data_IF_987561735765
#
_entry.id   IF_987561735765
#
_cell.length_a   1.000
_cell.length_b   1.000
_cell.length_c   1.000
_cell.angle_alpha   90.00
_cell.angle_beta   90.00
_cell.angle_gamma   90.00
#
_symmetry.space_group_name_H-M   'P 1'
#
loop_
_entity.id
_entity.type
_entity.pdbx_description
1 polymer ?
#
# COMPACT_ATOMS: atom_id res chain seq x y z
N UNK A 1 -28.41 6.70 5.12
CA UNK A 1 -27.43 7.18 4.56
C UNK A 1 -26.85 5.83 3.75
N UNK A 2 -26.45 6.19 2.27
CA UNK A 2 -25.96 5.37 1.22
C UNK A 2 -24.49 5.26 1.55
N UNK A 3 -23.73 4.11 2.09
CA UNK A 3 -22.77 3.90 1.72
C UNK A 3 -21.19 4.46 0.77
N UNK A 4 -21.71 5.58 0.31
CA UNK A 4 -21.29 5.85 -1.28
C UNK A 4 -20.51 7.78 -0.69
N UNK A 5 -18.99 7.26 -1.06
CA UNK A 5 -18.00 8.16 -0.85
C UNK A 5 -18.76 9.18 -1.93
N UNK A 6 -18.76 10.65 -1.44
CA UNK A 6 -19.48 11.69 -2.27
C UNK A 6 -18.38 12.93 -2.47
N UNK A 7 -17.48 12.99 -1.77
CA UNK A 7 -16.20 13.79 -2.15
C UNK A 7 -15.21 13.74 -0.75
N UNK A 8 -13.82 14.03 -0.95
CA UNK A 8 -12.76 13.95 0.28
C UNK A 8 -11.88 13.46 -0.62
N UNK A 9 -10.37 13.00 -0.26
CA UNK A 9 -9.31 12.82 -0.67
C UNK A 9 -8.71 10.88 0.21
N UNK A 10 -8.50 10.59 -0.66
CA UNK A 10 -7.70 9.07 -0.30
C UNK A 10 -6.45 9.43 -0.43
N UNK A 11 -5.40 8.60 0.68
CA UNK A 11 -3.65 9.15 0.41
C UNK A 11 -3.67 7.27 0.02
N UNK A 12 -3.29 7.20 -1.06
CA UNK A 12 -2.60 5.65 -1.24
C UNK A 12 -1.09 5.34 -0.91
N UNK A 13 -0.64 4.38 -0.20
CA UNK A 13 0.84 4.28 0.10
C UNK A 13 1.01 2.79 -0.43
N UNK A 14 2.00 2.80 -1.61
CA UNK A 14 2.39 1.85 -1.52
C UNK A 14 3.78 1.13 -0.85
N UNK A 15 3.53 -0.07 -0.57
CA UNK A 15 4.03 -0.79 1.05
C UNK A 15 5.27 -1.30 0.07
N UNK A 16 6.77 -0.84 0.12
CA UNK A 16 7.73 -1.51 -0.05
C UNK A 16 8.68 -2.16 0.95
N UNK A 17 8.95 -3.19 0.58
CA UNK A 17 9.85 -4.52 1.26
C UNK A 17 11.12 -3.71 2.18
N UNK A 18 11.33 -4.22 3.38
CA UNK A 18 12.44 -3.63 4.21
C UNK A 18 12.18 -2.30 4.43
N UNK A 19 10.67 -2.06 4.00
CA UNK A 19 10.50 -0.52 5.11
C UNK A 19 11.13 0.54 3.63
N UNK A 20 11.61 0.07 2.55
CA UNK A 20 12.30 1.44 1.55
C UNK A 20 11.38 2.39 1.30
N UNK A 21 9.38 2.42 1.70
CA UNK A 21 9.13 3.61 1.30
C UNK A 21 8.83 4.28 2.60
N UNK A 22 9.68 3.87 4.16
CA UNK A 22 9.75 4.60 4.78
C UNK A 22 8.65 5.27 5.57
N UNK A 23 7.86 3.85 5.41
CA UNK A 23 6.01 3.81 5.53
C UNK A 23 5.77 3.87 6.69
N UNK A 24 6.53 3.82 8.04
CA UNK A 24 6.37 4.32 9.16
C UNK A 24 5.93 5.62 9.96
N UNK A 25 7.58 6.54 9.20
CA UNK A 25 7.46 7.41 9.43
C UNK A 25 6.37 8.67 8.33
N UNK A 26 5.55 7.95 7.28
CA UNK A 26 4.93 9.02 6.43
C UNK A 26 3.45 8.38 7.13
N UNK A 27 3.36 7.68 8.15
CA UNK A 27 2.35 7.57 9.25
C UNK A 27 2.47 8.41 10.23
N UNK A 28 3.23 8.28 10.66
CA UNK A 28 3.57 9.71 12.28
C UNK A 28 3.56 10.75 11.03
N UNK A 29 4.06 11.21 10.04
CA UNK A 29 4.03 12.64 9.99
C UNK A 29 2.72 12.83 9.12
N UNK A 30 1.70 12.28 8.86
CA UNK A 30 0.48 12.06 8.68
C UNK A 30 -0.46 12.22 9.66
N UNK A 31 0.07 11.69 10.81
CA UNK A 31 -0.70 12.12 12.22
C UNK A 31 -0.46 13.52 12.36
N UNK A 32 0.69 13.46 12.77
CA UNK A 32 1.55 15.38 12.90
C UNK A 32 0.43 15.98 11.77
N UNK A 33 0.15 16.09 10.85
CA UNK A 33 -0.64 16.60 9.96
C UNK A 33 -1.92 16.98 10.26
N UNK A 34 -2.64 16.06 11.12
CA UNK A 34 -4.19 15.81 11.14
C UNK A 34 -4.79 14.96 10.54
N UNK A 35 -4.04 13.92 9.45
CA UNK A 35 -4.77 13.19 8.59
C UNK A 35 -5.79 12.10 9.45
N UNK A 36 -5.44 11.95 10.52
CA UNK A 36 -6.35 10.73 11.52
C UNK A 36 -7.57 10.20 10.98
N UNK A 37 -8.00 10.98 10.32
CA UNK A 37 -9.44 10.69 9.87
C UNK A 37 -9.79 10.69 8.12
N UNK A 38 -8.64 11.06 7.50
CA UNK A 38 -8.83 10.73 6.23
C UNK A 38 -8.21 9.40 6.30
N UNK A 39 -9.25 8.97 5.11
CA UNK A 39 -9.12 7.38 4.39
C UNK A 39 -7.48 7.48 3.65
N UNK A 40 -6.95 6.07 4.18
CA UNK A 40 -5.98 5.70 3.92
C UNK A 40 -5.73 4.72 3.70
N UNK A 41 -5.24 3.85 2.36
CA UNK A 41 -5.52 2.96 1.26
C UNK A 41 -3.52 2.21 1.81
N UNK A 42 -3.50 1.29 2.54
CA UNK A 42 -2.36 0.63 2.87
C UNK A 42 -1.45 -0.35 1.72
N UNK A 43 -1.20 -0.37 0.57
CA UNK A 43 -1.12 -1.48 -0.80
C UNK A 43 -0.51 -2.36 -0.49
N UNK A 44 -0.30 -3.38 -0.50
CA UNK A 44 0.70 -4.32 -0.81
C UNK A 44 0.86 -5.06 -1.70
N UNK A 45 1.00 -4.23 -3.03
CA UNK A 45 0.63 -4.75 -4.06
C UNK A 45 2.27 -4.42 -4.78
N UNK A 46 2.78 -4.36 -4.16
CA UNK A 46 4.24 -4.02 -5.01
C UNK A 46 4.54 -5.82 -5.61
N UNK A 47 5.18 -5.54 -6.84
CA UNK A 47 5.74 -6.76 -7.81
C UNK A 47 7.32 -6.25 -8.31
N UNK A 48 8.38 -6.79 -8.08
CA UNK A 48 9.41 -6.65 -8.36
C UNK A 48 10.05 -6.99 -9.35
N UNK A 49 9.27 -6.08 -11.00
CA UNK A 49 10.02 -6.09 -12.24
C UNK A 49 11.01 -5.56 -12.86
N UNK A 50 11.57 -6.10 -13.88
CA UNK A 50 12.88 -5.75 -14.31
C UNK A 50 13.64 -4.97 -14.01
N UNK A 51 14.66 -4.06 -13.58
CA UNK A 51 16.13 -4.09 -12.63
C UNK A 51 15.38 -3.92 -11.66
N UNK A 52 14.35 -4.17 -11.01
CA UNK A 52 14.35 -4.40 -9.11
C UNK A 52 14.82 -5.57 -8.60
N UNK A 53 15.02 -6.49 -9.87
CA UNK A 53 15.70 -7.82 -8.81
C UNK A 53 17.60 -7.48 -8.37
N UNK A 54 18.02 -6.63 -9.34
CA UNK A 54 19.28 -5.97 -9.55
C UNK A 54 19.12 -6.15 -7.66
N UNK A 55 18.25 -5.13 -7.26
CA UNK A 55 18.01 -4.28 -5.68
C UNK A 55 17.97 -5.17 -4.96
N UNK A 56 18.64 -5.94 -3.77
CA UNK A 56 18.87 -6.33 -2.46
C UNK A 56 17.72 -5.81 -1.86
N UNK A 57 17.49 -4.49 -1.67
CA UNK A 57 16.42 -3.87 -0.57
C UNK A 57 14.60 -3.99 -1.25
N UNK A 58 14.59 -4.40 -2.56
CA UNK A 58 13.63 -4.30 -3.43
C UNK A 58 13.55 -5.21 -4.55
N UNK A 59 14.21 -6.45 -4.27
CA UNK A 59 14.52 -7.44 -5.05
C UNK A 59 13.17 -8.56 -4.78
N UNK A 60 12.41 -8.44 -3.64
CA UNK A 60 10.96 -9.26 -3.29
C UNK A 60 9.92 -8.80 -3.01
N UNK A 61 9.15 -9.45 -2.91
CA UNK A 61 7.40 -8.91 -2.63
C UNK A 61 7.39 -8.86 -1.00
N UNK A 62 6.38 -7.89 -0.67
CA UNK A 62 6.51 -7.58 0.78
C UNK A 62 5.85 -8.91 1.30
N UNK A 63 6.39 -9.20 2.75
CA UNK A 63 6.24 -10.23 3.95
C UNK A 63 4.65 -10.07 4.32
N UNK A 64 3.41 -11.22 4.65
CA UNK A 64 2.64 -11.08 5.55
C UNK A 64 2.85 -10.35 6.68
N UNK A 65 4.22 -10.38 7.31
CA UNK A 65 4.06 -9.90 8.75
C UNK A 65 4.50 -8.61 8.82
N UNK A 66 5.28 -7.67 7.23
CA UNK A 66 5.97 -6.67 7.37
C UNK A 66 4.79 -5.87 6.97
N UNK A 67 3.73 -6.50 6.33
CA UNK A 67 2.18 -5.52 6.16
C UNK A 67 1.42 -5.61 6.88
N UNK A 68 1.40 -7.00 8.01
CA UNK A 68 0.20 -6.78 9.10
C UNK A 68 0.88 -6.07 9.97
N UNK A 69 2.38 -5.79 10.52
CA UNK A 69 3.15 -5.09 11.26
C UNK A 69 2.48 -3.23 11.13
N UNK A 70 2.67 -3.10 9.76
CA UNK A 70 2.71 -1.87 9.26
C UNK A 70 0.55 -1.29 9.24
N UNK A 71 0.07 -2.22 9.76
CA UNK A 71 -1.35 -1.94 9.47
C UNK A 71 -1.94 -1.85 10.85
N UNK A 72 -1.00 -2.47 11.86
CA UNK A 72 -1.51 -2.40 13.31
C UNK A 72 -0.89 -1.79 14.06
N UNK A 73 0.46 -0.67 13.50
CA UNK A 73 0.86 0.67 13.52
C UNK A 73 -0.10 1.90 13.35
N UNK A 74 -0.53 1.66 11.69
CA UNK A 74 -1.71 2.87 11.59
C UNK A 74 -2.82 2.91 12.39
N UNK A 75 -3.40 1.48 13.20
CA UNK A 75 -4.37 1.69 13.85
C UNK A 75 -3.93 1.95 15.71
N UNK A 76 -2.73 1.50 15.74
CA UNK A 76 -2.35 2.07 17.33
C UNK A 76 -1.95 3.82 17.25
N UNK A 77 -1.81 4.15 15.91
CA UNK A 77 -1.37 5.62 15.64
C UNK A 77 -2.84 6.18 15.54
N UNK A 78 -3.95 5.68 15.38
CA UNK A 78 -5.45 6.07 15.99
C UNK A 78 -5.68 6.68 14.60
N UNK A 79 -5.22 6.21 13.39
CA UNK A 79 -5.81 6.39 12.02
C UNK A 79 -7.37 5.56 12.20
N UNK A 80 -8.44 6.35 11.66
CA UNK A 80 -10.19 5.74 11.76
C UNK A 80 -10.42 5.12 10.59
N UNK A 81 -9.78 5.45 9.22
CA UNK A 81 -9.94 4.73 8.00
C UNK A 81 -9.14 4.14 7.42
N UNK A 82 -8.94 3.32 7.30
CA UNK A 82 -7.89 2.25 6.47
C UNK A 82 -8.35 0.75 5.80
N UNK A 83 -8.26 1.56 4.51
CA UNK A 83 -8.19 0.18 3.21
C UNK A 83 -7.01 -0.72 3.42
N UNK A 84 -7.18 -1.96 3.83
CA UNK A 84 -6.16 -3.03 3.39
C UNK A 84 -6.52 -4.11 2.25
N UNK A 85 -5.70 -4.55 2.16
CA UNK A 85 -5.59 -5.77 0.53
C UNK A 85 -5.40 -7.04 1.15
N UNK A 86 -5.62 -7.74 0.61
CA UNK A 86 -5.23 -9.27 0.45
C UNK A 86 -3.45 -9.27 0.05
N UNK A 87 -2.59 -10.05 0.37
CA UNK A 87 -1.67 -10.49 -0.14
C UNK A 87 -1.29 -10.71 -1.67
N UNK A 88 -2.14 -11.04 -2.05
CA UNK A 88 -2.53 -11.74 -3.77
C UNK A 88 -2.55 -10.64 -4.73
N UNK A 89 -2.90 -9.15 -3.96
CA UNK A 89 -3.66 -7.97 -5.00
C UNK A 89 -2.09 -8.15 -5.64
N UNK A 90 -0.54 -8.44 -5.05
CA UNK A 90 0.56 -8.10 -5.94
C UNK A 90 0.48 -8.57 -7.46
N UNK A 91 -0.36 -9.58 -7.42
CA UNK A 91 -0.56 -10.55 -8.61
C UNK A 91 -1.08 -10.37 -9.50
N UNK A 92 -2.70 -9.87 -8.42
CA UNK A 92 -4.04 -9.84 -9.61
C UNK A 92 -3.87 -8.48 -10.60
N UNK A 93 -3.29 -7.22 -10.09
CA UNK A 93 -3.10 -6.29 -10.48
C UNK A 93 -1.93 -6.14 -11.37
N UNK A 94 -0.76 -7.20 -11.83
CA UNK A 94 0.31 -7.06 -12.61
C UNK A 94 0.25 -7.13 -14.03
N UNK A 95 0.22 -5.55 -14.46
CA UNK A 95 -0.18 -5.91 -16.11
C UNK A 95 0.46 -6.51 -16.84
N UNK A 96 0.39 -7.36 -18.04
CA UNK A 96 0.94 -7.91 -19.03
C UNK A 96 1.55 -7.14 -20.26
N UNK A 97 2.58 -6.18 -19.96
CA UNK A 97 2.66 -5.37 -20.86
C UNK A 97 3.03 -6.30 -22.66
N UNK A 98 3.24 -7.21 -22.54
CA UNK A 98 2.77 -8.17 -23.56
C UNK A 98 1.71 -8.49 -24.53
N UNK A 99 1.06 -8.45 -23.49
CA UNK A 99 -0.47 -8.92 -24.27
C UNK A 99 -0.92 -7.47 -25.54
N UNK A 100 -1.75 -7.26 -26.25
CA UNK A 100 -2.48 -6.31 -26.95
C UNK A 100 -3.14 -5.40 -25.73
N UNK A 101 -3.43 -5.74 -24.40
CA UNK A 101 -4.62 -5.42 -23.39
C UNK A 101 -3.98 -5.53 -21.97
N UNK A 102 -2.68 -4.86 -21.79
CA UNK A 102 -1.64 -4.79 -20.86
C UNK A 102 -2.64 -5.25 -19.40
N UNK A 103 -3.93 -4.58 -19.15
CA UNK A 103 -4.68 -3.96 -18.01
C UNK A 103 -5.75 -5.06 -17.68
N UNK A 104 -5.94 -6.29 -18.55
CA UNK A 104 -6.83 -6.57 -18.50
C UNK A 104 -6.43 -7.98 -17.20
N UNK A 105 -7.34 -7.86 -16.37
CA UNK A 105 -7.33 -8.54 -15.35
C UNK A 105 -7.86 -9.64 -15.00
#
# INVERSE_FOLDING_TARGET
KNKIAKSGIIIRHLILPNNQSDSYDILIELKERGFLKTTISLMSQYNPEFRAKDFNDINRKLYFKEYNDLINYALDLGFENILSQEMESSETYLPDFTREIPFQF
#
